data_IF_770445574248
#
_entry.id   IF_770445574248
#
_cell.length_a   1.000
_cell.length_b   1.000
_cell.length_c   1.000
_cell.angle_alpha   90.00
_cell.angle_beta   90.00
_cell.angle_gamma   90.00
#
_symmetry.space_group_name_H-M   'P 1'
#
loop_
_entity.id
_entity.type
_entity.pdbx_description
1 polymer ?
#
# COMPACT_ATOMS: atom_id res chain seq x y z
N UNK A 1 -25.79 -67.27 -21.86
CA UNK A 1 -26.85 -65.76 -22.52
C UNK A 1 -27.12 -64.42 -21.31
N UNK A 2 -27.10 -65.15 -19.58
CA UNK A 2 -27.22 -63.98 -19.00
C UNK A 2 -26.56 -62.84 -19.18
N UNK A 3 -24.82 -63.28 -19.43
CA UNK A 3 -24.37 -62.31 -18.93
C UNK A 3 -24.17 -61.21 -20.39
N UNK A 4 -24.44 -61.30 -20.93
CA UNK A 4 -24.54 -60.20 -22.75
C UNK A 4 -25.71 -59.34 -22.08
N UNK A 5 -27.03 -59.48 -21.58
CA UNK A 5 -27.90 -58.90 -21.12
C UNK A 5 -27.52 -57.63 -19.96
N UNK A 6 -26.85 -58.65 -18.95
CA UNK A 6 -26.14 -57.00 -18.14
C UNK A 6 -25.57 -56.09 -18.13
N UNK A 7 -24.59 -56.45 -19.52
CA UNK A 7 -23.63 -55.63 -19.89
C UNK A 7 -24.23 -54.86 -20.60
N UNK A 8 -25.57 -54.60 -21.06
CA UNK A 8 -26.52 -53.95 -22.25
C UNK A 8 -27.05 -52.87 -21.03
N UNK A 9 -27.93 -53.73 -20.05
CA UNK A 9 -28.24 -52.48 -19.03
C UNK A 9 -27.36 -51.58 -18.54
N UNK A 10 -26.04 -52.13 -17.67
CA UNK A 10 -25.12 -51.39 -17.65
C UNK A 10 -24.52 -50.32 -18.30
N UNK A 11 -24.95 -50.45 -19.75
CA UNK A 11 -24.07 -49.33 -20.98
C UNK A 11 -24.92 -48.39 -21.18
N UNK A 12 -26.31 -48.26 -20.87
CA UNK A 12 -27.81 -47.03 -20.98
C UNK A 12 -27.04 -46.35 -19.86
N UNK A 13 -26.37 -46.32 -18.45
CA UNK A 13 -27.12 -45.84 -17.51
C UNK A 13 -25.23 -45.04 -17.22
N UNK A 14 -23.85 -45.58 -17.79
CA UNK A 14 -22.71 -45.45 -17.76
C UNK A 14 -22.45 -44.69 -19.15
N UNK A 15 -21.41 -43.79 -18.51
CA UNK A 15 -20.62 -42.77 -19.86
C UNK A 15 -19.23 -43.32 -19.88
N UNK A 16 -18.75 -43.75 -21.42
CA UNK A 16 -17.50 -44.36 -21.36
C UNK A 16 -16.68 -43.11 -21.73
N UNK A 17 -15.53 -43.44 -20.97
CA UNK A 17 -14.82 -42.01 -21.44
C UNK A 17 -13.27 -42.48 -22.08
N UNK A 18 -12.69 -42.13 -23.39
CA UNK A 18 -11.81 -42.51 -24.08
C UNK A 18 -10.38 -42.00 -23.04
N UNK A 19 -9.70 -42.57 -22.65
CA UNK A 19 -8.12 -41.96 -22.21
C UNK A 19 -6.85 -42.11 -23.06
N UNK A 20 -6.91 -42.46 -24.44
CA UNK A 20 -6.51 -42.63 -25.31
C UNK A 20 -5.82 -43.95 -24.87
N UNK A 21 -4.84 -44.03 -25.83
CA UNK A 21 -4.12 -45.32 -26.28
C UNK A 21 -4.83 -47.02 -25.25
N UNK A 22 -6.21 -46.93 -26.13
CA UNK A 22 -6.85 -47.76 -25.92
C UNK A 22 -7.62 -47.93 -25.08
N UNK A 23 -7.55 -47.39 -23.45
CA UNK A 23 -8.09 -47.52 -22.36
C UNK A 23 -8.91 -47.03 -22.25
N UNK A 24 -10.10 -47.42 -21.56
CA UNK A 24 -11.40 -46.90 -21.56
C UNK A 24 -11.73 -47.18 -20.35
N UNK A 25 -12.39 -45.53 -19.26
CA UNK A 25 -12.86 -45.68 -18.10
C UNK A 25 -14.57 -45.76 -18.15
N UNK A 26 -15.40 -46.44 -17.23
CA UNK A 26 -16.86 -46.13 -17.16
C UNK A 26 -17.00 -45.53 -16.26
N UNK A 27 -17.61 -44.28 -16.65
CA UNK A 27 -17.52 -43.54 -15.39
C UNK A 27 -19.77 -43.70 -15.46
N UNK A 28 -19.58 -44.21 -13.46
CA UNK A 28 -21.47 -44.39 -13.38
C UNK A 28 -22.02 -42.81 -13.47
N UNK A 29 -23.51 -43.11 -13.86
CA UNK A 29 -24.26 -41.82 -13.67
C UNK A 29 -24.17 -41.08 -12.42
N UNK A 30 -24.64 -41.72 -11.48
CA UNK A 30 -24.24 -41.18 -9.79
C UNK A 30 -22.34 -40.64 -9.89
N UNK A 31 -21.19 -41.30 -10.26
CA UNK A 31 -20.45 -40.02 -10.15
C UNK A 31 -20.32 -38.84 -11.16
N UNK A 32 -21.15 -39.19 -12.10
CA UNK A 32 -21.30 -38.28 -12.79
C UNK A 32 -21.81 -36.99 -12.68
N UNK A 33 -23.18 -37.01 -11.65
CA UNK A 33 -23.69 -36.48 -11.30
C UNK A 33 -22.94 -35.76 -9.56
N UNK A 34 -21.89 -36.35 -8.85
CA UNK A 34 -21.34 -35.80 -7.78
C UNK A 34 -20.31 -35.76 -8.59
N UNK A 35 -19.15 -35.43 -9.28
CA UNK A 35 -18.61 -34.55 -10.23
C UNK A 35 -19.33 -33.27 -10.71
N UNK A 36 -20.27 -33.01 -11.55
CA UNK A 36 -21.40 -32.06 -11.55
C UNK A 36 -21.26 -31.09 -10.58
N UNK A 37 -21.71 -31.60 -9.22
CA UNK A 37 -22.37 -31.07 -7.82
C UNK A 37 -21.46 -30.30 -7.29
N UNK A 38 -19.92 -30.88 -7.43
CA UNK A 38 -18.94 -30.73 -6.97
C UNK A 38 -18.04 -29.61 -7.72
N UNK A 39 -17.98 -29.58 -9.34
CA UNK A 39 -18.19 -28.81 -9.45
C UNK A 39 -18.28 -27.34 -9.47
N UNK A 40 -20.07 -27.59 -9.60
CA UNK A 40 -20.91 -26.27 -9.21
C UNK A 40 -20.63 -25.63 -7.40
N UNK A 41 -20.49 -26.50 -6.67
CA UNK A 41 -19.83 -26.04 -5.02
C UNK A 41 -18.51 -25.54 -5.39
N UNK A 42 -17.82 -25.89 -6.45
CA UNK A 42 -16.23 -24.96 -6.83
C UNK A 42 -16.98 -23.72 -7.17
N UNK A 43 -17.28 -23.68 -8.15
CA UNK A 43 -17.64 -22.54 -8.99
C UNK A 43 -18.23 -21.07 -7.49
N UNK A 44 -19.14 -22.03 -6.72
CA UNK A 44 -20.05 -21.29 -5.94
C UNK A 44 -19.01 -20.66 -5.00
N UNK A 45 -18.06 -21.38 -4.58
CA UNK A 45 -16.87 -20.77 -3.41
C UNK A 45 -15.53 -19.71 -4.59
N UNK A 46 -15.63 -20.01 -5.66
CA UNK A 46 -14.84 -19.22 -6.43
C UNK A 46 -15.23 -17.90 -6.29
N UNK A 47 -16.83 -17.66 -6.60
CA UNK A 47 -17.42 -16.52 -6.76
C UNK A 47 -17.83 -15.92 -5.48
N UNK A 48 -18.04 -16.48 -4.12
CA UNK A 48 -17.41 -15.94 -3.15
C UNK A 48 -16.49 -15.09 -2.32
N UNK A 49 -14.96 -16.16 -3.11
CA UNK A 49 -13.88 -15.66 -2.59
C UNK A 49 -13.64 -14.77 -3.59
N UNK A 50 -13.95 -14.74 -4.80
CA UNK A 50 -13.95 -13.10 -5.69
C UNK A 50 -14.59 -12.08 -4.80
N UNK A 51 -16.06 -11.98 -4.03
CA UNK A 51 -16.63 -11.08 -3.70
C UNK A 51 -15.81 -10.55 -1.96
N UNK A 52 -15.43 -11.71 -1.47
CA UNK A 52 -14.34 -11.36 -0.03
C UNK A 52 -13.14 -10.57 -0.81
N UNK A 53 -12.72 -10.82 -1.40
CA UNK A 53 -11.56 -10.06 -1.97
C UNK A 53 -11.80 -8.80 -2.46
N UNK A 54 -13.03 -8.35 -3.37
CA UNK A 54 -13.10 -7.34 -3.56
C UNK A 54 -13.66 -6.64 -2.00
N UNK A 55 -14.20 -6.75 -1.67
CA UNK A 55 -14.86 -6.27 0.03
C UNK A 55 -13.43 -5.96 0.82
N UNK A 56 -12.01 -6.81 0.85
CA UNK A 56 -11.13 -6.40 1.45
C UNK A 56 -10.34 -5.52 0.64
N UNK A 57 -10.47 -5.67 -0.43
CA UNK A 57 -9.97 -4.90 -1.15
C UNK A 57 -9.87 -3.04 -1.16
N UNK A 58 -11.70 -2.92 -0.80
CA UNK A 58 -12.35 -2.19 -0.69
C UNK A 58 -12.25 -1.19 0.53
N UNK A 59 -12.39 -2.08 1.41
CA UNK A 59 -11.57 -2.16 3.06
C UNK A 59 -10.09 -1.25 3.10
N UNK A 60 -9.29 -2.35 2.45
CA UNK A 60 -7.83 -1.44 2.71
C UNK A 60 -8.03 -0.12 1.72
N UNK A 61 -8.26 0.42 0.66
CA UNK A 61 -8.38 1.75 0.00
C UNK A 61 -8.59 2.83 1.28
N UNK A 62 -10.03 2.23 1.87
CA UNK A 62 -11.05 3.43 2.58
C UNK A 62 -10.16 3.43 3.73
N UNK A 63 -9.21 2.57 4.38
CA UNK A 63 -8.28 2.39 5.35
C UNK A 63 -7.18 3.27 5.27
N UNK A 64 -6.60 3.21 4.06
CA UNK A 64 -5.67 4.02 3.18
C UNK A 64 -6.00 5.79 3.12
N UNK A 65 -7.25 5.77 2.79
CA UNK A 65 -8.04 7.11 2.75
C UNK A 65 -7.82 7.92 4.25
N UNK A 66 -8.11 6.97 5.05
CA UNK A 66 -8.32 7.52 6.47
C UNK A 66 -7.03 7.83 7.22
N UNK A 67 -5.98 7.44 6.66
CA UNK A 67 -4.67 7.11 7.27
C UNK A 67 -4.28 8.38 6.43
N UNK A 68 -4.46 9.07 5.41
CA UNK A 68 -4.12 10.17 4.43
C UNK A 68 -4.68 11.12 4.67
N UNK A 69 -5.94 10.92 5.59
CA UNK A 69 -6.08 12.15 6.51
C UNK A 69 -6.17 12.56 7.61
N UNK A 70 -5.59 11.46 8.16
CA UNK A 70 -4.67 11.86 9.77
C UNK A 70 -3.55 12.78 9.50
N UNK A 71 -3.56 13.77 10.27
CA UNK A 71 -2.53 14.75 10.08
C UNK A 71 -1.86 14.68 11.53
N UNK A 72 -0.31 15.24 11.49
CA UNK A 72 0.32 15.29 12.52
C UNK A 72 -0.31 16.28 13.83
N UNK A 73 -0.12 15.89 15.25
CA UNK A 73 -0.44 15.97 16.36
C UNK A 73 0.39 17.55 16.53
N UNK A 74 -0.25 18.06 17.32
CA UNK A 74 0.27 19.67 17.58
C UNK A 74 1.42 19.14 18.68
N UNK A 75 1.75 17.95 19.09
CA UNK A 75 2.94 17.57 19.86
C UNK A 75 3.92 17.33 19.03
N UNK A 76 3.93 16.59 17.53
CA UNK A 76 4.67 16.57 16.57
C UNK A 76 5.14 17.70 15.79
N UNK A 77 4.07 18.40 15.51
CA UNK A 77 4.25 20.31 15.07
C UNK A 77 5.48 20.88 15.90
N UNK A 78 5.36 20.82 17.33
CA UNK A 78 6.79 20.97 18.18
C UNK A 78 7.70 20.78 18.56
N UNK A 79 7.62 19.03 18.02
CA UNK A 79 8.78 18.51 17.54
C UNK A 79 9.48 18.69 16.22
N UNK A 80 9.42 18.69 15.34
CA UNK A 80 9.23 19.41 13.65
C UNK A 80 10.12 20.63 14.06
N UNK A 81 9.52 21.78 14.74
CA UNK A 81 9.85 22.79 14.78
C UNK A 81 11.07 22.80 15.68
N UNK A 82 10.99 21.89 16.23
CA UNK A 82 12.18 22.07 17.62
C UNK A 82 14.04 21.37 16.38
N UNK A 83 13.11 20.60 15.73
CA UNK A 83 14.47 20.03 14.80
C UNK A 83 14.76 20.62 14.35
N UNK A 84 13.86 21.75 13.23
CA UNK A 84 14.18 22.30 12.49
C UNK A 84 15.23 23.53 13.62
N UNK A 85 14.97 24.24 14.21
CA UNK A 85 16.19 24.82 15.04
C UNK A 85 17.18 24.70 15.46
N UNK A 86 17.32 23.34 16.41
CA UNK A 86 18.84 22.37 15.83
C UNK A 86 19.14 22.04 14.90
N UNK A 87 18.20 22.30 13.62
CA UNK A 87 19.35 21.58 12.37
C UNK A 87 19.90 23.00 12.07
N UNK A 88 19.42 23.78 12.32
CA UNK A 88 19.54 25.87 11.85
C UNK A 88 20.64 26.15 12.27
N UNK A 89 20.77 25.73 14.36
CA UNK A 89 21.94 25.96 14.88
C UNK A 89 23.30 25.27 14.20
N UNK A 90 22.91 24.07 14.31
CA UNK A 90 24.16 22.96 13.85
C UNK A 90 24.71 23.28 12.33
N UNK A 91 23.93 23.86 11.23
CA UNK A 91 24.42 24.59 10.21
C UNK A 91 25.29 25.75 10.38
N UNK A 92 24.29 26.51 11.35
CA UNK A 92 25.08 27.97 12.04
C UNK A 92 26.45 28.05 12.50
N UNK A 93 26.66 26.65 13.20
CA UNK A 93 28.10 26.74 13.54
C UNK A 93 28.58 26.12 12.85
N UNK A 94 28.49 24.92 12.14
CA UNK A 94 29.47 24.58 11.03
C UNK A 94 29.94 25.73 9.97
N UNK A 95 28.97 26.47 9.54
CA UNK A 95 29.34 27.33 8.35
C UNK A 95 30.14 28.70 9.05
N UNK A 96 30.03 28.86 10.38
CA UNK A 96 30.72 29.90 11.15
C UNK A 96 29.51 31.29 10.83
N UNK A 97 28.42 31.10 10.72
CA UNK A 97 26.90 32.14 10.56
C UNK A 97 26.24 32.17 12.08
N UNK A 98 26.53 32.47 13.05
CA UNK A 98 25.55 31.98 14.23
C UNK A 98 25.23 33.74 15.16
N UNK A 99 25.06 34.58 13.62
CA UNK A 99 23.83 35.82 13.98
C UNK A 99 22.52 35.80 14.41
N UNK A 100 21.71 35.84 15.19
CA UNK A 100 20.19 36.00 14.91
C UNK A 100 19.42 35.71 13.83
N UNK A 101 19.60 37.01 13.05
CA UNK A 101 18.75 36.95 11.98
C UNK A 101 19.23 36.18 10.93
N UNK A 102 20.60 35.52 10.55
CA UNK A 102 20.17 34.26 9.96
C UNK A 102 19.65 32.94 10.08
N UNK A 103 19.77 32.44 11.20
CA UNK A 103 19.23 31.96 12.06
C UNK A 103 17.69 32.07 11.73
N UNK A 104 17.40 33.28 11.68
CA UNK A 104 15.86 33.51 11.31
C UNK A 104 15.50 32.78 10.13
N UNK A 105 16.45 33.47 8.93
CA UNK A 105 16.36 33.27 7.39
C UNK A 105 16.58 31.27 7.69
N UNK A 106 17.65 30.95 8.17
CA UNK A 106 17.55 29.70 8.35
C UNK A 106 16.40 28.48 8.23
N UNK A 107 15.79 29.13 9.53
CA UNK A 107 14.98 28.41 9.66
C UNK A 107 13.53 28.74 8.64
N UNK A 108 13.11 29.60 8.74
CA UNK A 108 11.98 29.61 7.68
C UNK A 108 12.43 28.91 6.71
N UNK A 109 13.69 29.16 5.77
CA UNK A 109 13.82 28.74 4.56
C UNK A 109 13.66 27.11 4.69
N UNK A 110 14.14 26.78 5.60
CA UNK A 110 13.89 25.23 5.90
C UNK A 110 12.14 24.79 5.98
N UNK A 111 11.60 25.66 6.72
CA UNK A 111 10.34 25.13 7.17
C UNK A 111 9.70 25.35 5.67
N UNK A 112 10.10 26.20 4.92
CA UNK A 112 9.48 26.75 3.55
C UNK A 112 9.90 25.46 2.64
N UNK A 113 11.27 24.78 2.66
CA UNK A 113 11.10 23.77 1.78
C UNK A 113 10.64 22.52 2.04
N UNK A 114 10.73 22.78 3.33
CA UNK A 114 9.33 21.10 3.90
C UNK A 114 8.48 21.25 3.59
N UNK A 115 7.34 22.29 3.60
CA UNK A 115 6.16 22.52 3.06
C UNK A 115 5.71 22.52 2.18
N UNK A 116 6.78 22.99 0.91
CA UNK A 116 6.90 23.03 -0.36
C UNK A 116 6.46 20.92 -0.81
N UNK A 117 7.99 20.79 0.14
CA UNK A 117 8.19 18.91 -0.16
C UNK A 117 6.72 18.51 -0.28
N UNK A 118 5.95 18.72 1.05
CA UNK A 118 4.75 17.97 0.88
C UNK A 118 3.49 18.37 0.51
N UNK A 119 3.85 19.89 -0.46
CA UNK A 119 2.80 20.38 -0.71
C UNK A 119 1.41 20.93 -0.09
N UNK A 120 2.12 21.17 1.32
CA UNK A 120 1.22 21.23 2.65
C UNK A 120 0.89 23.09 2.70
N UNK A 121 0.23 24.13 3.47
CA UNK A 121 0.33 25.03 3.71
C UNK A 121 0.77 25.31 4.78
N UNK A 122 0.25 24.51 6.41
CA UNK A 122 1.24 24.83 7.16
C UNK A 122 1.80 23.53 7.71
N UNK A 123 2.33 23.36 8.84
CA UNK A 123 2.93 22.03 9.47
C UNK A 123 1.61 21.12 9.79
N UNK A 124 1.06 21.82 10.49
CA UNK A 124 -0.59 20.92 11.04
C UNK A 124 -0.81 20.27 9.77
N UNK A 125 -0.91 20.56 8.60
CA UNK A 125 -1.48 19.82 7.49
C UNK A 125 -0.78 18.63 7.04
N UNK A 126 0.78 18.29 7.73
CA UNK A 126 1.18 17.33 7.19
C UNK A 126 0.66 15.85 7.40
N UNK A 127 0.38 14.60 7.20
CA UNK A 127 0.25 13.82 7.09
C UNK A 127 1.34 12.92 8.39
N UNK A 128 0.31 12.81 8.76
CA UNK A 128 0.87 11.56 9.91
C UNK A 128 2.11 10.55 9.73
N UNK A 129 1.93 9.61 8.62
CA UNK A 129 2.29 9.08 7.67
C UNK A 129 3.84 9.95 7.14
N UNK A 130 3.64 10.72 7.10
CA UNK A 130 4.74 11.61 6.26
C UNK A 130 6.08 11.80 7.75
N UNK A 131 5.35 11.79 8.61
CA UNK A 131 6.74 12.86 9.65
C UNK A 131 7.73 12.05 9.85
N UNK A 132 8.45 10.09 9.65
CA UNK A 132 9.43 10.25 9.65
C UNK A 132 10.59 10.36 8.68
N UNK A 133 9.64 10.66 7.40
CA UNK A 133 10.34 11.17 6.39
C UNK A 133 10.62 12.76 6.36
N UNK A 134 9.88 13.58 6.66
CA UNK A 134 10.04 15.02 7.44
C UNK A 134 11.18 15.27 7.96
N UNK A 135 11.42 14.07 9.48
CA UNK A 135 12.04 14.19 10.04
C UNK A 135 13.54 13.99 9.50
N UNK A 136 14.01 13.08 8.85
CA UNK A 136 15.27 12.70 7.94
C UNK A 136 15.42 14.00 6.67
N UNK A 137 13.97 14.70 6.40
CA UNK A 137 14.57 15.93 5.35
C UNK A 137 14.95 16.95 6.26
N UNK A 138 14.48 17.38 7.27
CA UNK A 138 15.37 18.09 8.33
C UNK A 138 16.83 17.88 8.56
N UNK A 139 17.02 16.71 8.75
CA UNK A 139 18.48 15.94 9.16
C UNK A 139 18.90 16.29 7.98
N UNK A 140 19.14 16.17 7.02
CA UNK A 140 19.28 15.82 5.88
C UNK A 140 19.71 17.16 5.01
N UNK A 141 18.66 18.30 5.89
CA UNK A 141 18.81 19.33 5.07
C UNK A 141 20.31 20.50 4.63
N UNK A 142 20.81 20.88 3.76
CA UNK A 142 22.26 20.96 3.42
C UNK A 142 22.12 22.62 2.55
N UNK A 143 21.14 23.30 2.34
CA UNK A 143 20.72 24.42 0.91
C UNK A 143 20.87 25.85 2.09
N UNK A 144 22.35 25.31 2.63
CA UNK A 144 22.97 26.90 3.26
C UNK A 144 23.00 28.00 2.65
N UNK A 145 23.65 27.65 1.46
CA UNK A 145 24.54 28.65 0.04
C UNK A 145 23.38 29.31 -0.23
N UNK A 146 21.96 28.77 -0.17
CA UNK A 146 20.97 30.00 -0.87
C UNK A 146 20.37 30.63 -0.20
N UNK A 147 20.76 30.75 1.26
CA UNK A 147 20.68 31.66 2.24
C UNK A 147 21.88 32.73 2.49
N UNK A 148 22.90 32.14 2.32
CA UNK A 148 24.19 33.03 2.07
C UNK A 148 23.75 34.03 0.89
N UNK A 149 23.68 33.31 -0.25
CA UNK A 149 23.84 34.15 -1.70
C UNK A 149 22.34 35.04 -1.59
N UNK A 150 21.17 34.84 -0.92
CA UNK A 150 19.85 36.13 -0.31
C UNK A 150 20.88 37.21 0.24
N UNK A 151 21.71 36.86 1.54
CA UNK A 151 21.94 38.16 2.13
C UNK A 151 23.00 38.96 1.33
N UNK A 152 23.85 38.61 0.56
CA UNK A 152 24.81 39.30 -0.50
C UNK A 152 24.39 39.86 -1.39
N UNK A 153 22.87 39.96 -1.60
CA UNK A 153 22.30 40.92 -2.59
C UNK A 153 21.36 41.94 -2.00
N UNK A 154 21.56 41.84 -0.36
CA UNK A 154 21.00 42.86 0.48
C UNK A 154 22.42 44.13 0.76
#
# INVERSE_FOLDING_TARGET
MSERKEINEYRIQDKVVSLGGGNFVVISAQSMNQMKENAQRMGEMILQLGTMIGTMQRRMDELEDRQRQVTVSHGDVKRIQQLIRIRAQDLGQKYGVTDPETGKILRATMKKDVLKRWGVKDLHDLPEAALAAVENAIGGWVNIRMVMERRGRT
#
